data_IF_271066517541
#
_entry.id   IF_271066517541
#
_cell.length_a   1.000
_cell.length_b   1.000
_cell.length_c   1.000
_cell.angle_alpha   90.00
_cell.angle_beta   90.00
_cell.angle_gamma   90.00
#
_symmetry.space_group_name_H-M   'P 1'
#
loop_
_entity.id
_entity.type
_entity.pdbx_description
1 polymer ?
#
# COMPACT_ATOMS: atom_id res chain seq x y z
N UNK A 1 -1.86 38.24 -38.58
CA UNK A 1 -1.73 36.54 -37.90
C UNK A 1 -0.88 37.02 -37.18
N UNK A 2 -0.85 36.84 -35.46
CA UNK A 2 -0.16 35.76 -34.46
C UNK A 2 -1.12 35.76 -33.15
N UNK A 3 -1.99 34.64 -33.10
CA UNK A 3 -2.33 34.79 -31.88
C UNK A 3 -1.18 33.88 -30.63
N UNK A 4 -1.35 35.07 -29.88
CA UNK A 4 -0.22 33.89 -28.85
C UNK A 4 -0.70 33.18 -27.93
N UNK A 5 -0.41 31.80 -28.07
CA UNK A 5 -1.29 30.73 -27.04
C UNK A 5 -0.81 30.97 -25.20
N UNK A 6 -1.94 30.66 -24.75
CA UNK A 6 -1.80 30.89 -23.06
C UNK A 6 -0.63 30.02 -22.61
N UNK A 7 0.27 29.90 -22.15
CA UNK A 7 1.46 29.50 -20.96
C UNK A 7 0.50 28.42 -20.36
N UNK A 8 0.73 27.17 -20.45
CA UNK A 8 -0.10 25.96 -20.06
C UNK A 8 0.35 26.45 -18.19
N UNK A 9 -0.73 26.61 -17.27
CA UNK A 9 0.57 26.46 -15.92
C UNK A 9 0.76 25.19 -15.48
N UNK A 10 1.62 25.39 -14.99
CA UNK A 10 2.69 24.60 -14.10
C UNK A 10 1.85 23.95 -13.13
N UNK A 11 1.30 22.72 -12.96
CA UNK A 11 0.34 22.45 -11.91
C UNK A 11 1.45 22.11 -11.06
N UNK A 12 2.15 23.13 -9.88
CA UNK A 12 2.31 22.99 -9.01
C UNK A 12 2.20 21.48 -8.05
N UNK A 13 3.12 20.78 -8.25
CA UNK A 13 2.52 19.33 -7.31
C UNK A 13 2.69 19.77 -5.73
N UNK A 14 1.79 19.02 -5.03
CA UNK A 14 1.89 19.42 -3.58
C UNK A 14 3.38 19.08 -3.17
N UNK A 15 3.66 19.76 -2.01
CA UNK A 15 5.10 19.78 -1.50
C UNK A 15 4.92 17.97 -1.25
N UNK A 16 6.35 17.48 -1.47
CA UNK A 16 6.30 15.99 -1.21
C UNK A 16 6.18 16.31 0.68
N UNK A 17 5.45 15.33 1.06
CA UNK A 17 5.69 14.74 2.51
C UNK A 17 6.82 15.01 2.56
N UNK A 18 8.34 13.68 2.04
CA UNK A 18 9.48 13.57 2.51
C UNK A 18 10.36 14.44 1.37
N UNK A 19 12.14 14.53 2.08
CA UNK A 19 12.75 15.11 0.86
C UNK A 19 13.16 14.31 -0.03
N UNK A 20 13.54 14.42 -1.26
CA UNK A 20 14.04 13.38 -2.10
C UNK A 20 14.42 12.19 -2.15
N UNK A 21 15.33 12.51 -1.26
CA UNK A 21 16.15 10.94 -0.97
C UNK A 21 15.37 10.07 -0.41
N UNK A 22 14.87 10.33 0.76
CA UNK A 22 13.94 9.53 1.23
C UNK A 22 12.78 9.02 0.33
N UNK A 23 12.47 9.47 -0.32
CA UNK A 23 10.99 9.20 -1.43
C UNK A 23 12.00 8.29 -2.76
N UNK A 24 12.86 8.45 -2.58
CA UNK A 24 14.07 7.73 -3.78
C UNK A 24 14.39 6.18 -3.01
N UNK A 25 14.77 6.37 -1.47
CA UNK A 25 15.12 5.06 -1.17
C UNK A 25 14.19 4.14 -0.61
N UNK A 26 13.03 4.85 -0.53
CA UNK A 26 11.51 4.56 -0.10
C UNK A 26 11.12 3.24 -1.26
N UNK A 27 11.32 3.90 -2.42
CA UNK A 27 10.88 3.08 -3.61
C UNK A 27 12.31 1.94 -4.05
N UNK A 28 12.86 2.25 -4.16
CA UNK A 28 13.99 1.26 -3.94
C UNK A 28 13.71 0.32 -3.46
N UNK A 29 13.64 0.27 -1.59
CA UNK A 29 13.29 -0.85 -0.92
C UNK A 29 12.11 -1.64 -1.16
N UNK A 30 11.19 -0.76 -1.43
CA UNK A 30 9.98 -1.41 -2.36
C UNK A 30 9.93 -2.29 -3.53
N UNK A 31 10.44 -1.89 -4.31
CA UNK A 31 10.97 -2.51 -5.56
C UNK A 31 11.98 -3.63 -5.40
N UNK A 32 13.11 -3.82 -4.28
CA UNK A 32 13.92 -4.43 -3.96
C UNK A 32 13.16 -6.03 -3.08
N UNK A 33 12.26 -5.75 -2.55
CA UNK A 33 11.12 -6.45 -1.71
C UNK A 33 10.09 -7.68 -2.69
N UNK A 34 9.95 -6.70 -4.32
CA UNK A 34 8.44 -7.02 -5.05
C UNK A 34 10.49 -8.23 -5.98
N UNK A 35 11.42 -7.46 -5.78
CA UNK A 35 12.16 -8.66 -7.12
C UNK A 35 13.06 -9.61 -6.10
N UNK A 36 12.69 -10.08 -4.87
CA UNK A 36 13.57 -10.77 -4.08
C UNK A 36 14.88 -10.33 -3.90
N UNK A 37 15.14 -9.15 -3.63
CA UNK A 37 16.53 -8.30 -3.44
C UNK A 37 16.60 -8.28 -1.73
N UNK A 38 16.30 -9.57 -1.37
CA UNK A 38 15.57 -9.05 0.39
C UNK A 38 16.61 -8.17 1.46
N UNK A 39 17.62 -8.90 1.36
CA UNK A 39 18.84 -8.06 2.20
C UNK A 39 19.34 -6.63 2.16
N UNK A 40 19.27 -5.99 0.73
CA UNK A 40 19.36 -4.52 0.65
C UNK A 40 18.27 -3.99 1.34
N UNK A 41 17.21 -4.58 0.26
CA UNK A 41 15.61 -3.68 0.87
C UNK A 41 15.89 -3.75 2.37
N UNK A 42 15.99 -4.60 3.35
CA UNK A 42 15.69 -4.84 4.51
C UNK A 42 16.49 -3.51 4.80
N UNK A 43 17.60 -3.55 4.71
CA UNK A 43 18.67 -2.85 5.28
C UNK A 43 18.01 -1.11 5.24
N UNK A 44 17.87 -0.65 3.48
CA UNK A 44 17.21 0.61 3.40
C UNK A 44 16.34 0.63 4.12
N UNK A 45 15.22 0.28 4.22
CA UNK A 45 14.20 -0.13 5.34
C UNK A 45 14.43 0.08 6.78
N UNK A 46 15.29 -0.36 7.46
CA UNK A 46 15.66 -0.15 8.24
C UNK A 46 16.13 0.94 8.78
N UNK A 47 16.72 1.58 7.75
CA UNK A 47 17.61 2.43 7.58
C UNK A 47 16.34 3.98 7.65
N UNK A 48 15.68 3.76 6.88
CA UNK A 48 14.29 4.74 6.46
C UNK A 48 13.76 4.95 7.94
N UNK A 49 13.17 4.20 8.47
CA UNK A 49 12.47 3.64 9.74
C UNK A 49 13.05 4.86 10.42
N UNK A 50 14.31 4.39 11.13
CA UNK A 50 15.27 4.62 12.26
C UNK A 50 15.59 6.21 11.88
N UNK A 51 15.22 6.85 11.14
CA UNK A 51 15.28 8.22 10.56
C UNK A 51 14.88 9.23 10.35
N UNK A 52 13.16 8.61 9.53
CA UNK A 52 12.14 9.09 9.67
C UNK A 52 11.67 9.50 11.28
N UNK A 53 10.79 10.97 11.07
CA UNK A 53 10.30 11.60 12.81
C UNK A 53 9.07 10.67 12.75
N UNK A 54 8.26 10.41 11.53
CA UNK A 54 6.87 9.89 11.25
C UNK A 54 7.27 8.67 9.55
N UNK A 55 7.90 7.55 10.28
CA UNK A 55 7.18 6.28 9.49
C UNK A 55 6.16 5.58 8.97
N UNK A 56 4.76 5.81 9.67
CA UNK A 56 4.29 5.14 9.87
C UNK A 56 3.24 4.88 7.78
N UNK A 57 3.68 5.40 7.38
CA UNK A 57 2.62 5.80 5.77
C UNK A 57 3.69 5.01 5.33
N UNK A 58 5.30 5.00 5.40
CA UNK A 58 5.76 3.72 4.81
C UNK A 58 5.98 2.51 5.19
N UNK A 59 5.70 2.02 6.92
CA UNK A 59 5.85 0.97 6.95
C UNK A 59 4.29 0.34 6.30
N UNK A 60 3.32 1.17 6.35
CA UNK A 60 2.25 0.17 5.63
C UNK A 60 2.61 0.20 4.17
N UNK A 61 3.07 0.92 3.54
CA UNK A 61 3.54 0.51 1.65
C UNK A 61 4.45 -0.85 1.61
N UNK A 62 5.37 -0.81 2.77
CA UNK A 62 6.00 -1.40 3.05
C UNK A 62 5.04 -3.32 3.42
N UNK A 63 4.54 -3.23 4.20
CA UNK A 63 3.93 -4.38 4.61
C UNK A 63 2.98 -5.39 3.53
N UNK A 64 2.19 -3.66 2.82
CA UNK A 64 1.62 -4.25 1.31
C UNK A 64 2.72 -4.74 0.65
N UNK A 65 3.72 -4.47 0.28
CA UNK A 65 4.93 -5.40 -0.70
C UNK A 65 5.37 -6.28 -0.16
N UNK A 66 5.46 -6.38 0.93
CA UNK A 66 6.12 -7.94 1.56
C UNK A 66 4.69 -8.90 1.34
N UNK A 67 3.47 -8.66 2.05
CA UNK A 67 2.56 -9.27 1.59
C UNK A 67 2.01 -9.61 -0.05
N UNK A 68 2.66 -8.95 -0.99
CA UNK A 68 2.50 -9.15 -2.45
C UNK A 68 4.07 -9.96 -2.81
N UNK A 69 4.96 -9.51 -1.96
CA UNK A 69 6.23 -10.72 -2.32
C UNK A 69 6.17 -12.32 -1.60
N UNK A 70 4.81 -12.14 -0.80
CA UNK A 70 4.58 -13.70 0.03
C UNK A 70 5.04 -13.94 0.85
N UNK A 71 5.81 -13.03 1.57
CA UNK A 71 6.83 -12.85 3.26
C UNK A 71 5.59 -13.08 3.95
N UNK A 72 5.30 -13.73 4.71
CA UNK A 72 3.98 -14.40 5.84
C UNK A 72 4.94 -13.86 7.62
N UNK A 73 3.80 -13.61 8.08
CA UNK A 73 3.94 -13.74 9.76
C UNK A 73 3.96 -12.00 10.42
N UNK A 74 4.87 -11.56 11.06
CA UNK A 74 4.76 -10.23 12.02
C UNK A 74 4.56 -8.72 11.59
N UNK A 75 4.23 -8.61 9.54
CA UNK A 75 3.94 -7.98 9.26
C UNK A 75 2.21 -7.84 8.94
N UNK A 76 1.60 -8.65 9.16
CA UNK A 76 0.02 -8.83 9.54
C UNK A 76 0.04 -8.56 10.90
N UNK A 77 0.27 -8.99 11.73
CA UNK A 77 0.40 -8.77 12.99
C UNK A 77 0.18 -7.21 13.63
N UNK A 78 1.44 -6.71 13.17
CA UNK A 78 1.73 -5.10 12.98
C UNK A 78 0.77 -4.32 12.22
N UNK A 79 0.18 -5.01 11.19
CA UNK A 79 -0.66 -3.78 10.43
C UNK A 79 -2.39 -3.78 10.93
N UNK A 80 -2.62 -5.24 11.77
CA UNK A 80 -3.52 -5.24 12.14
C UNK A 80 -3.70 -4.92 13.52
N UNK A 81 -2.60 -4.42 13.87
CA UNK A 81 -2.76 -3.49 15.64
C UNK A 81 -2.73 -2.63 15.37
N UNK A 82 -2.16 -2.04 13.94
CA UNK A 82 -2.81 -0.19 13.75
C UNK A 82 -3.77 0.07 13.36
N UNK A 83 -4.64 -0.80 12.38
CA UNK A 83 -5.86 -0.75 12.28
C UNK A 83 -6.47 -0.95 13.71
N UNK A 84 -6.30 -1.53 14.81
CA UNK A 84 -7.68 -1.64 15.61
C UNK A 84 -7.03 -0.46 16.23
N UNK A 85 -6.10 0.52 16.03
CA UNK A 85 -5.54 1.59 16.79
C UNK A 85 -6.18 3.04 15.73
N UNK A 86 -6.38 3.09 14.67
CA UNK A 86 -6.71 3.51 13.83
C UNK A 86 -8.05 3.02 12.90
N UNK A 87 -9.04 2.94 13.54
CA UNK A 87 -10.63 2.06 12.67
C UNK A 87 -10.88 3.47 11.84
N UNK A 88 -10.77 4.44 11.48
CA UNK A 88 -10.86 5.04 10.38
C UNK A 88 -10.04 5.09 9.17
N UNK A 89 -8.67 4.43 9.53
CA UNK A 89 -7.95 4.29 8.34
C UNK A 89 -8.08 3.32 7.45
N UNK A 90 -9.12 3.54 6.12
CA UNK A 90 -9.27 2.58 5.27
C UNK A 90 -8.06 2.21 4.57
N UNK A 91 -7.27 3.13 4.30
CA UNK A 91 -5.85 2.28 3.13
C UNK A 91 -5.19 1.10 4.20
N UNK A 92 -5.43 1.33 5.63
CA UNK A 92 -4.62 0.11 6.26
C UNK A 92 -5.36 -1.43 6.14
N UNK A 93 -6.70 -0.55 6.72
CA UNK A 93 -7.80 -2.03 6.37
C UNK A 93 -7.66 -2.59 4.35
N UNK A 94 -7.90 -1.87 3.82
CA UNK A 94 -7.44 -2.59 2.41
C UNK A 94 -6.06 -3.26 2.18
N UNK A 95 -5.20 -2.99 3.01
CA UNK A 95 -3.92 -3.48 3.14
C UNK A 95 -3.88 -4.55 3.50
N UNK A 96 -4.51 -4.75 5.11
CA UNK A 96 -4.78 -6.10 5.70
C UNK A 96 -5.80 -6.64 4.93
N UNK A 97 -6.62 -6.50 3.93
CA UNK A 97 -7.14 -7.26 3.21
C UNK A 97 -6.40 -8.11 2.58
N UNK A 98 -5.77 -7.56 1.87
CA UNK A 98 -4.59 -8.08 0.83
C UNK A 98 -4.18 -9.36 1.06
N UNK A 99 -3.10 -8.65 2.09
CA UNK A 99 -2.29 -9.53 3.23
C UNK A 99 -2.86 -10.91 3.34
N UNK A 100 -4.01 -11.20 3.86
CA UNK A 100 -4.78 -12.20 4.32
C UNK A 100 -5.33 -12.55 3.09
N UNK A 101 -5.71 -12.29 2.24
CA UNK A 101 -5.94 -12.46 0.95
C UNK A 101 -5.37 -13.14 0.15
N UNK A 102 -3.54 -12.88 0.15
CA UNK A 102 -2.60 -13.57 -0.30
C UNK A 102 -2.00 -14.63 0.69
N UNK A 103 -2.38 -14.83 1.74
CA UNK A 103 -2.59 -15.69 3.28
C UNK A 103 -3.56 -16.78 2.90
N UNK A 104 -4.60 -16.81 2.12
CA UNK A 104 -5.60 -17.41 1.85
C UNK A 104 -6.41 -17.68 3.22
N UNK A 105 -6.36 -16.29 4.07
CA UNK A 105 -7.34 -16.37 5.61
C UNK A 105 -8.49 -15.29 4.81
N UNK A 106 -9.64 -16.32 4.94
CA UNK A 106 -10.72 -15.44 4.49
C UNK A 106 -11.50 -14.39 5.01
N UNK A 107 -10.70 -13.99 6.31
CA UNK A 107 -11.08 -12.73 6.64
C UNK A 107 -10.48 -11.40 6.26
N UNK A 108 -9.99 -11.94 5.43
CA UNK A 108 -9.43 -10.51 4.21
C UNK A 108 -11.07 -10.23 4.19
N UNK A 109 -12.28 -10.79 3.47
CA UNK A 109 -13.00 -10.27 3.00
C UNK A 109 -14.15 -9.10 3.81
N UNK A 110 -13.87 -9.50 4.90
CA UNK A 110 -14.42 -8.10 6.48
C UNK A 110 -14.28 -6.65 6.16
N UNK A 111 -12.91 -7.07 5.87
CA UNK A 111 -12.29 -6.00 6.21
C UNK A 111 -12.25 -4.90 4.55
N UNK A 112 -12.77 -5.61 3.67
CA UNK A 112 -13.06 -4.86 2.49
C UNK A 112 -14.38 -4.26 2.75
N UNK A 113 -15.29 -5.49 2.90
CA UNK A 113 -17.04 -4.60 2.98
C UNK A 113 -16.86 -3.96 3.90
N UNK A 114 -16.14 -3.35 5.41
CA UNK A 114 -15.81 -2.83 6.05
C UNK A 114 -15.62 -1.36 5.79
N UNK A 115 -14.41 -1.06 4.81
CA UNK A 115 -13.94 -0.03 3.98
C UNK A 115 -15.18 0.43 2.85
N UNK A 116 -15.80 -0.12 2.10
CA UNK A 116 -17.00 -0.09 1.11
C UNK A 116 -18.02 0.48 2.45
N UNK A 117 -18.61 0.21 3.48
CA UNK A 117 -19.78 0.89 3.80
C UNK A 117 -19.31 2.16 5.07
N UNK A 118 -17.77 2.14 5.20
CA UNK A 118 -17.64 2.79 6.86
C UNK A 118 -16.73 4.37 5.50
N UNK A 119 -15.73 4.03 4.56
CA UNK A 119 -14.82 5.04 4.29
C UNK A 119 -15.59 6.08 3.21
N UNK A 120 -15.35 7.28 3.67
CA UNK A 120 -15.54 8.39 2.91
C UNK A 120 -14.62 8.72 1.64
N UNK A 121 -13.85 8.20 1.56
CA UNK A 121 -12.32 8.37 0.73
C UNK A 121 -12.42 7.53 -0.41
N UNK A 122 -12.84 8.19 -1.52
CA UNK A 122 -13.17 7.99 -3.13
C UNK A 122 -12.30 6.82 -3.53
N UNK A 123 -10.82 7.63 -3.47
CA UNK A 123 -9.50 6.58 -4.15
C UNK A 123 -10.02 5.11 -3.05
N UNK A 124 -9.61 5.33 -1.90
CA UNK A 124 -9.69 4.13 -0.35
C UNK A 124 -11.15 3.14 -1.19
N UNK A 125 -11.83 3.47 -1.47
CA UNK A 125 -13.58 2.94 -1.79
C UNK A 125 -12.93 1.85 -3.29
N UNK A 126 -12.14 3.34 -4.53
CA UNK A 126 -11.78 2.10 -5.39
C UNK A 126 -10.53 1.00 -5.17
N UNK A 127 -9.58 1.14 -4.53
CA UNK A 127 -8.68 0.23 -4.34
C UNK A 127 -9.53 -0.86 -3.49
N UNK A 128 -10.49 -0.77 -2.96
CA UNK A 128 -10.90 -2.02 -2.30
C UNK A 128 -11.83 -2.67 -3.33
N UNK A 129 -13.12 -1.66 -4.50
CA UNK A 129 -13.29 -2.37 -5.16
C UNK A 129 -12.56 -3.06 -6.39
N UNK A 130 -11.12 -2.55 -6.70
CA UNK A 130 -10.08 -3.27 -6.75
C UNK A 130 -10.11 -4.68 -7.19
N UNK A 131 -9.81 -5.00 -5.49
CA UNK A 131 -9.50 -6.26 -4.75
C UNK A 131 -10.82 -6.87 -5.37
N UNK A 132 -11.68 -6.93 -5.67
CA UNK A 132 -13.15 -7.81 -5.45
C UNK A 132 -13.16 -8.07 -6.99
N UNK A 133 -12.82 -6.63 -7.64
CA UNK A 133 -12.68 -7.37 -9.45
C UNK A 133 -11.21 -7.97 -9.87
N UNK A 134 -10.43 -7.96 -9.08
CA UNK A 134 -9.03 -9.01 -9.20
C UNK A 134 -9.60 -10.51 -9.05
N UNK A 135 -10.25 -10.54 -7.92
CA UNK A 135 -11.03 -12.20 -7.83
C UNK A 135 -12.26 -12.55 -8.70
N UNK A 136 -13.01 -11.49 -9.47
CA UNK A 136 -13.89 -12.04 -9.94
C UNK A 136 -13.24 -12.20 -11.48
N UNK A 137 -12.09 -11.72 -11.90
CA UNK A 137 -11.12 -12.06 -12.96
C UNK A 137 -10.06 -13.43 -12.51
N UNK A 138 -9.79 -13.47 -11.64
CA UNK A 138 -9.11 -14.68 -10.97
C UNK A 138 -9.63 -16.06 -11.83
N UNK A 139 -8.77 -16.99 -12.72
CA UNK A 139 -9.64 -17.67 -12.65
C UNK A 139 -9.48 -19.35 -11.72
N UNK A 140 -10.25 -19.22 -11.29
CA UNK A 140 -10.81 -20.67 -10.31
C UNK A 140 -9.84 -21.94 -10.75
N UNK A 141 -9.45 -21.95 -9.18
CA UNK A 141 -8.47 -22.96 -8.91
C UNK A 141 -8.68 -24.46 -9.77
N UNK A 142 -8.20 -24.65 -10.43
CA UNK A 142 -8.53 -26.34 -11.13
C UNK A 142 -8.13 -26.97 -9.73
N UNK A 143 -9.09 -27.74 -9.06
CA UNK A 143 -8.69 -29.07 -8.01
C UNK A 143 -8.40 -30.10 -8.79
N UNK A 144 -7.50 -30.43 -8.79
CA UNK A 144 -6.80 -32.05 -9.42
C UNK A 144 -6.90 -32.74 -8.21
#
# INVERSE_FOLDING_TARGET
MIHAAPAKAATVAPPAPYPVIYRNLMSVALLGTVYRVGSDADTISQAVEATLEDSSTYMLYRNIVLAMAGQRGKERDQLLHHVENNPEDGVSKVALAITMLFEGDPGWRHWIDNVLATSLDQPVRQAAQGVLHFLGRAPKPVIH
#
